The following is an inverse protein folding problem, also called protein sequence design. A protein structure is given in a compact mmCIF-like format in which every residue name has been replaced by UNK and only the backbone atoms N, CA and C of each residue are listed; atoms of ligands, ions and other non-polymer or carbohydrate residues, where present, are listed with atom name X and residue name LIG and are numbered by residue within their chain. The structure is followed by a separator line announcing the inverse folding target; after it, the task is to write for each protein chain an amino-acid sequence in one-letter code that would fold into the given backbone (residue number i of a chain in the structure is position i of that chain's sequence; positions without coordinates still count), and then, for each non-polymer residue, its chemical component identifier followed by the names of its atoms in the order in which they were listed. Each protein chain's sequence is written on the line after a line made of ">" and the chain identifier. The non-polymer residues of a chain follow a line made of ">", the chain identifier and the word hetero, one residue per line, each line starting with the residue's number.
data_IF_006985018091
#
_entry.id   IF_006985018091
#
_cell.length_a   1.000
_cell.length_b   1.000
_cell.length_c   1.000
_cell.angle_alpha   90.00
_cell.angle_beta   90.00
_cell.angle_gamma   90.00
#
_symmetry.space_group_name_H-M   'P 1'
#
loop_
_entity.id
_entity.type
_entity.pdbx_description
1 polymer ?
#
# COMPACT_ATOMS: atom_id res chain seq x y z
N UNK A 1 2.98 40.84 73.97
CA UNK A 1 3.57 39.98 74.78
C UNK A 1 4.21 39.10 73.85
N UNK A 2 5.00 39.10 73.74
CA UNK A 2 6.09 38.18 74.53
C UNK A 2 6.38 36.99 74.45
N UNK A 3 7.94 36.55 73.35
CA UNK A 3 8.34 35.05 73.58
C UNK A 3 8.98 34.78 74.43
N UNK A 4 9.49 34.29 74.79
CA UNK A 4 10.69 32.89 74.74
C UNK A 4 10.78 31.38 74.20
N UNK A 5 11.76 30.84 73.74
CA UNK A 5 12.98 31.59 73.70
C UNK A 5 13.71 30.28 73.44
N UNK A 6 14.97 30.34 73.85
CA UNK A 6 16.59 29.53 73.66
C UNK A 6 16.84 28.37 72.72
N UNK A 7 17.38 27.58 72.70
CA UNK A 7 18.97 27.86 72.62
C UNK A 7 19.83 27.44 71.58
N UNK A 8 20.95 27.55 70.86
CA UNK A 8 22.14 28.05 71.27
C UNK A 8 23.02 26.57 71.96
N UNK A 9 24.10 26.24 71.67
CA UNK A 9 25.22 26.78 71.17
C UNK A 9 26.30 25.23 70.57
N UNK A 10 27.40 25.23 69.74
CA UNK A 10 27.82 25.78 68.68
C UNK A 10 28.89 24.69 67.84
N UNK A 11 29.96 24.97 66.74
CA UNK A 11 31.03 26.11 67.39
C UNK A 11 32.39 25.60 66.24
N UNK A 12 33.10 26.59 65.98
CA UNK A 12 34.16 26.41 65.53
C UNK A 12 34.83 25.27 64.32
N UNK A 13 36.11 25.28 63.41
CA UNK A 13 36.98 26.14 63.18
C UNK A 13 37.63 25.90 61.46
N UNK A 14 38.07 26.97 60.94
CA UNK A 14 38.73 28.22 60.93
C UNK A 14 39.54 28.53 59.28
N UNK A 15 38.74 29.75 59.04
CA UNK A 15 39.76 31.13 58.97
C UNK A 15 41.28 31.01 58.08
N UNK A 16 41.27 32.29 57.47
CA UNK A 16 42.36 32.90 57.24
C UNK A 16 43.43 32.09 55.72
N UNK A 17 43.92 32.48 55.02
CA UNK A 17 44.30 33.70 54.38
C UNK A 17 44.42 34.06 52.81
N UNK A 18 44.07 35.24 52.40
CA UNK A 18 44.63 35.45 50.55
C UNK A 18 45.73 36.76 51.05
N UNK A 19 46.79 36.85 49.96
CA UNK A 19 47.02 37.80 49.07
C UNK A 19 47.51 37.31 47.35
N UNK A 20 47.76 38.29 46.85
CA UNK A 20 48.08 38.13 45.19
C UNK A 20 49.53 37.86 45.17
N UNK A 21 50.01 37.58 43.63
CA UNK A 21 50.84 38.05 42.89
C UNK A 21 50.89 37.36 41.54
N UNK A 22 50.88 37.95 40.65
CA UNK A 22 51.02 37.68 39.12
C UNK A 22 52.89 37.11 38.42
N UNK A 23 52.54 36.12 37.69
CA UNK A 23 53.65 35.27 36.94
C UNK A 23 53.20 34.33 35.86
N UNK A 24 53.11 35.34 34.65
CA UNK A 24 53.30 34.96 33.10
C UNK A 24 53.21 34.12 32.23
N UNK A 25 52.23 33.96 31.71
CA UNK A 25 52.76 33.36 30.45
C UNK A 25 53.36 31.17 30.51
N UNK A 26 53.00 30.94 28.89
CA UNK A 26 51.91 29.91 28.60
C UNK A 26 52.47 28.56 28.11
N UNK A 27 50.92 27.95 27.76
CA UNK A 27 51.09 26.78 27.26
C UNK A 27 50.21 26.39 25.62
N UNK A 28 51.24 25.51 25.24
CA UNK A 28 50.76 25.84 23.57
C UNK A 28 49.75 24.38 23.85
N UNK A 29 48.89 24.92 22.31
CA UNK A 29 48.06 23.21 21.82
C UNK A 29 48.54 22.73 20.79
N UNK A 30 48.24 21.45 21.36
CA UNK A 30 48.11 20.56 20.37
C UNK A 30 47.42 19.24 20.57
N UNK A 31 46.86 18.61 19.74
CA UNK A 31 45.63 17.23 19.75
C UNK A 31 46.61 16.12 19.97
N UNK A 32 45.82 15.12 21.07
CA UNK A 32 44.28 15.23 20.81
C UNK A 32 44.21 13.68 22.08
N UNK A 33 42.98 13.32 22.21
CA UNK A 33 42.43 12.34 22.60
C UNK A 33 42.12 11.31 22.48
N UNK A 34 42.47 9.79 22.84
CA UNK A 34 42.53 8.79 22.27
C UNK A 34 40.65 8.36 22.61
N UNK A 35 40.31 7.86 21.45
CA UNK A 35 39.19 7.69 21.52
C UNK A 35 38.80 6.06 22.12
N UNK A 36 38.26 6.01 23.23
CA UNK A 36 37.57 4.78 24.16
C UNK A 36 36.58 4.43 23.15
N UNK A 37 36.04 3.30 22.77
CA UNK A 37 35.37 2.41 21.96
C UNK A 37 34.45 2.11 22.61
N UNK A 38 33.29 2.65 23.35
CA UNK A 38 31.91 2.33 23.76
C UNK A 38 31.28 2.15 22.88
N UNK A 39 30.91 0.83 22.82
CA UNK A 39 29.73 0.16 21.65
C UNK A 39 28.60 0.21 22.14
N UNK A 40 27.43 1.29 21.56
CA UNK A 40 26.21 1.69 21.80
C UNK A 40 25.53 0.08 21.77
N UNK A 41 24.70 0.06 22.61
CA UNK A 41 23.40 -0.45 22.45
C UNK A 41 22.40 -0.46 21.32
N UNK A 42 22.68 -1.19 20.68
CA UNK A 42 21.89 -1.09 19.40
C UNK A 42 19.94 -1.49 19.39
N UNK A 43 19.85 -1.00 20.31
CA UNK A 43 18.19 -0.97 21.21
C UNK A 43 17.59 0.16 21.49
N UNK A 44 17.68 1.03 21.75
CA UNK A 44 17.29 2.15 21.87
C UNK A 44 16.68 3.03 20.71
N UNK A 45 17.41 2.83 19.68
CA UNK A 45 16.85 3.57 18.34
C UNK A 45 15.70 3.43 16.94
N UNK A 46 14.27 2.69 18.27
CA UNK A 46 13.51 2.55 17.63
C UNK A 46 12.20 3.60 17.73
N UNK A 47 12.10 4.01 18.75
CA UNK A 47 10.47 4.13 19.18
C UNK A 47 10.54 5.73 19.77
N UNK A 48 11.44 6.55 19.81
CA UNK A 48 10.99 8.49 19.44
C UNK A 48 11.31 8.84 18.20
N UNK A 49 9.69 8.20 17.10
CA UNK A 49 9.11 9.83 16.71
C UNK A 49 7.49 9.19 16.12
N UNK A 50 6.83 10.55 15.91
CA UNK A 50 5.46 10.63 15.15
C UNK A 50 4.65 9.72 16.12
N UNK A 51 4.42 10.04 17.37
CA UNK A 51 3.65 9.51 18.45
C UNK A 51 2.49 11.15 18.74
N UNK A 52 2.51 12.11 17.86
CA UNK A 52 1.72 13.39 17.82
C UNK A 52 0.92 13.34 16.77
N UNK A 53 -0.41 13.39 16.79
CA UNK A 53 -1.59 13.40 15.48
C UNK A 53 -1.58 12.51 14.32
N UNK A 54 -1.56 11.04 15.34
CA UNK A 54 -2.06 9.79 14.67
C UNK A 54 -3.57 10.15 14.54
N UNK A 55 -4.10 9.85 13.43
CA UNK A 55 -5.58 10.64 13.30
C UNK A 55 -6.45 9.09 14.01
N UNK A 56 -7.45 9.77 14.76
CA UNK A 56 -7.91 9.23 15.48
C UNK A 56 -9.15 8.54 14.76
N UNK A 57 -9.58 6.97 15.03
CA UNK A 57 -10.17 6.33 14.23
C UNK A 57 -11.70 6.82 14.34
N UNK A 58 -12.16 7.43 12.92
CA UNK A 58 -13.15 8.46 12.63
C UNK A 58 -14.25 7.55 12.11
N UNK A 59 -15.39 7.58 12.74
CA UNK A 59 -16.63 6.70 12.13
C UNK A 59 -16.83 6.90 10.35
N UNK A 60 -16.26 8.27 9.92
CA UNK A 60 -16.28 8.77 8.30
C UNK A 60 -15.33 8.31 7.59
N UNK A 61 -14.80 7.40 8.29
CA UNK A 61 -13.27 6.39 7.55
C UNK A 61 -13.89 4.80 7.07
N UNK A 62 -15.45 4.08 7.61
CA UNK A 62 -15.90 3.22 7.20
C UNK A 62 -16.32 3.43 5.63
N UNK A 63 -16.36 4.79 5.23
CA UNK A 63 -16.89 4.92 3.85
C UNK A 63 -15.69 4.60 2.62
N UNK A 64 -15.04 5.30 3.44
CA UNK A 64 -13.44 4.97 2.29
C UNK A 64 -13.17 3.55 2.14
N UNK A 65 -13.41 2.72 3.42
CA UNK A 65 -12.96 1.14 3.36
C UNK A 65 -13.83 0.58 2.86
N UNK A 66 -15.36 0.84 2.80
CA UNK A 66 -16.04 0.39 2.29
C UNK A 66 -16.33 0.67 0.35
N UNK A 67 -15.88 1.49 0.40
CA UNK A 67 -15.47 1.90 -1.52
C UNK A 67 -14.15 1.48 -1.89
N UNK A 68 -13.69 0.53 -1.09
CA UNK A 68 -12.33 -0.06 -1.15
C UNK A 68 -12.49 -1.66 -1.39
N UNK A 69 -13.42 -1.65 -0.50
CA UNK A 69 -14.18 -3.08 -0.08
C UNK A 69 -14.38 -3.51 -2.00
N UNK A 70 -15.72 -2.62 -2.06
CA UNK A 70 -16.20 -2.88 -3.28
C UNK A 70 -15.20 -2.71 -4.64
N UNK A 71 -14.35 -1.63 -4.79
CA UNK A 71 -13.14 -1.90 -5.64
C UNK A 71 -12.49 -2.92 -5.51
N UNK A 72 -12.09 -3.66 -4.85
CA UNK A 72 -11.32 -5.01 -4.55
C UNK A 72 -12.42 -6.47 -4.81
N UNK A 73 -13.72 -6.06 -4.58
CA UNK A 73 -14.51 -7.05 -5.24
C UNK A 73 -14.55 -7.20 -7.23
N UNK A 74 -14.61 -5.88 -7.39
CA UNK A 74 -14.21 -5.90 -8.58
C UNK A 74 -12.79 -6.21 -8.69
N UNK A 75 -11.81 -5.95 -8.80
CA UNK A 75 -10.42 -6.31 -8.96
C UNK A 75 -10.63 -7.40 -9.30
N UNK A 76 -10.33 -8.28 -7.95
CA UNK A 76 -10.16 -9.69 -7.81
C UNK A 76 -10.97 -10.67 -8.56
N UNK A 77 -12.45 -10.07 -8.72
CA UNK A 77 -13.77 -10.46 -8.79
C UNK A 77 -13.45 -11.26 -10.87
N UNK A 78 -12.98 -9.95 -11.24
CA UNK A 78 -12.50 -10.03 -12.86
C UNK A 78 -11.51 -11.09 -12.67
N UNK A 79 -10.81 -11.01 -11.96
CA UNK A 79 -9.22 -11.58 -12.41
C UNK A 79 -9.58 -13.45 -11.89
N UNK A 80 -10.33 -13.46 -10.84
CA UNK A 80 -10.83 -14.64 -10.72
C UNK A 80 -11.94 -15.03 -12.19
N UNK A 81 -12.93 -14.56 -12.44
CA UNK A 81 -13.45 -14.67 -13.35
C UNK A 81 -13.15 -15.23 -14.84
N UNK A 82 -11.99 -14.87 -14.85
CA UNK A 82 -11.13 -15.13 -15.98
C UNK A 82 -11.08 -16.52 -15.93
N UNK A 83 -11.24 -17.47 -15.13
CA UNK A 83 -11.59 -18.98 -14.83
C UNK A 83 -12.37 -19.21 -15.46
N UNK A 84 -13.14 -19.28 -15.83
CA UNK A 84 -14.83 -19.33 -16.42
C UNK A 84 -14.44 -18.88 -18.21
N UNK A 85 -13.85 -17.83 -18.59
CA UNK A 85 -13.84 -17.41 -19.36
C UNK A 85 -12.65 -18.07 -20.14
N UNK A 86 -11.95 -18.58 -19.98
CA UNK A 86 -10.97 -19.83 -20.00
C UNK A 86 -11.01 -21.05 -20.48
N UNK A 87 -12.24 -21.22 -19.41
CA UNK A 87 -12.97 -22.79 -19.93
C UNK A 87 -13.45 -21.96 -21.14
N UNK A 88 -14.48 -21.58 -22.16
CA UNK A 88 -15.40 -21.26 -22.49
C UNK A 88 -14.53 -20.89 -24.11
N UNK A 89 -13.35 -20.18 -23.40
CA UNK A 89 -12.09 -19.93 -24.92
C UNK A 89 -11.83 -21.53 -24.92
N UNK A 90 -11.49 -22.53 -24.21
CA UNK A 90 -11.15 -23.90 -24.75
C UNK A 90 -11.70 -24.75 -25.26
N UNK A 91 -13.17 -24.79 -25.00
CA UNK A 91 -14.47 -25.53 -25.39
C UNK A 91 -15.08 -24.97 -26.88
N UNK A 92 -15.65 -23.49 -26.51
CA UNK A 92 -16.72 -22.78 -27.69
C UNK A 92 -16.10 -22.12 -29.02
N UNK A 93 -14.86 -21.17 -28.40
CA UNK A 93 -14.13 -20.18 -29.42
C UNK A 93 -13.20 -20.58 -29.84
N UNK A 94 -12.21 -21.03 -29.56
CA UNK A 94 -11.04 -21.74 -30.24
C UNK A 94 -10.54 -23.61 -29.76
N UNK A 95 -11.34 -24.29 -30.26
CA UNK A 95 -11.28 -25.42 -30.16
C UNK A 95 -9.42 -26.18 -30.65
N UNK A 96 -8.86 -26.59 -30.06
CA UNK A 96 -7.30 -27.15 -30.30
C UNK A 96 -6.34 -25.97 -29.71
N UNK A 97 -6.54 -24.75 -29.21
CA UNK A 97 -5.52 -23.96 -28.38
C UNK A 97 -5.18 -24.71 -26.97
N UNK A 98 -3.62 -24.95 -26.69
CA UNK A 98 -3.74 -25.45 -25.62
C UNK A 98 -4.00 -24.43 -24.22
N UNK A 99 -4.33 -25.11 -23.27
CA UNK A 99 -4.67 -24.64 -21.88
C UNK A 99 -3.20 -23.92 -21.42
N UNK A 100 -2.28 -24.59 -21.10
CA UNK A 100 -1.38 -23.87 -21.26
C UNK A 100 -1.23 -22.23 -21.56
N UNK A 101 -1.79 -22.25 -22.76
CA UNK A 101 -1.35 -20.65 -23.34
C UNK A 101 -2.74 -19.95 -22.98
N UNK A 102 -3.92 -20.47 -22.31
CA UNK A 102 -4.85 -19.20 -21.79
C UNK A 102 -4.44 -19.41 -19.99
N UNK A 103 -3.94 -20.03 -19.60
CA UNK A 103 -3.60 -19.86 -18.42
C UNK A 103 -2.71 -19.07 -18.32
N UNK A 104 -1.79 -18.47 -19.41
CA UNK A 104 -0.55 -17.84 -18.98
C UNK A 104 -1.84 -16.04 -18.77
N UNK A 105 -2.91 -16.04 -19.64
CA UNK A 105 -3.55 -14.86 -19.50
C UNK A 105 -3.96 -14.18 -17.80
N UNK A 106 -4.25 -15.18 -16.65
CA UNK A 106 -4.52 -15.37 -15.56
C UNK A 106 -2.97 -14.92 -14.61
N UNK A 107 -2.09 -15.52 -15.13
CA UNK A 107 -0.76 -15.07 -14.88
C UNK A 107 -0.41 -14.06 -14.65
N UNK A 108 -0.87 -13.52 -16.13
CA UNK A 108 0.00 -12.11 -16.58
C UNK A 108 -0.93 -11.07 -15.85
N UNK A 109 -2.29 -10.94 -15.90
CA UNK A 109 -3.04 -10.01 -15.39
C UNK A 109 -2.32 -9.99 -13.82
N UNK A 110 -2.08 -11.13 -12.74
CA UNK A 110 -1.64 -10.78 -11.12
C UNK A 110 -0.35 -10.22 -11.45
N UNK A 111 0.99 -10.90 -12.79
CA UNK A 111 1.96 -10.39 -12.78
C UNK A 111 2.08 -8.67 -12.55
N UNK A 112 0.99 -8.55 -13.61
CA UNK A 112 1.23 -7.17 -14.09
C UNK A 112 0.44 -6.42 -13.19
N UNK A 113 -0.62 -6.76 -12.42
CA UNK A 113 -1.52 -6.04 -11.14
C UNK A 113 -0.90 -5.71 -9.93
N UNK A 114 0.86 -7.08 -9.54
CA UNK A 114 1.32 -6.89 -8.52
C UNK A 114 2.51 -6.28 -8.92
N UNK A 115 2.95 -6.81 -9.81
CA UNK A 115 4.78 -5.59 -10.80
C UNK A 115 4.54 -4.33 -11.15
N UNK A 116 3.30 -3.77 -11.60
CA UNK A 116 3.31 -2.01 -11.80
C UNK A 116 2.60 -1.49 -10.74
N UNK A 117 2.18 -2.45 -9.36
CA UNK A 117 1.65 -1.68 -8.02
C UNK A 117 2.71 -0.71 -7.21
N UNK A 118 3.93 -0.84 -7.49
CA UNK A 118 5.12 -0.25 -7.28
C UNK A 118 5.04 1.11 -7.98
N UNK A 119 5.22 1.31 -9.48
CA UNK A 119 4.94 2.41 -10.32
C UNK A 119 3.68 3.32 -9.91
N UNK A 120 2.34 2.31 -10.00
CA UNK A 120 1.33 3.51 -9.77
C UNK A 120 1.36 3.62 -8.70
N UNK A 121 1.32 3.07 -7.12
CA UNK A 121 1.70 3.85 -5.98
C UNK A 121 2.70 5.36 -5.91
N UNK A 122 3.79 4.91 -6.62
CA UNK A 122 4.30 5.49 -6.38
C UNK A 122 3.96 7.13 -7.17
N UNK A 123 3.38 6.79 -8.39
CA UNK A 123 2.59 7.68 -9.20
C UNK A 123 1.08 8.50 -8.26
N UNK A 124 0.15 7.31 -7.57
CA UNK A 124 -0.98 7.95 -6.75
C UNK A 124 -0.55 8.55 -5.24
N UNK A 125 0.97 8.58 -5.02
CA UNK A 125 1.20 9.87 -4.31
C UNK A 125 1.67 11.22 -4.75
N UNK A 126 1.98 11.18 -5.76
CA UNK A 126 2.18 12.15 -6.26
C UNK A 126 1.26 13.13 -7.86
N UNK A 127 0.22 12.32 -7.91
CA UNK A 127 -0.72 12.81 -8.93
C UNK A 127 -1.90 12.75 -7.80
N UNK A 128 -2.27 11.80 -6.53
CA UNK A 128 -3.66 11.99 -5.72
C UNK A 128 -3.93 10.69 -6.33
N UNK A 129 -4.93 10.07 -5.44
CA UNK A 129 -5.29 8.57 -5.27
C UNK A 129 -6.83 8.18 -6.26
N UNK A 130 -7.32 9.40 -6.20
CA UNK A 130 -8.47 9.70 -7.10
C UNK A 130 -8.33 9.85 -8.61
N UNK A 131 -7.37 10.49 -9.04
CA UNK A 131 -6.52 10.71 -10.26
C UNK A 131 -6.23 8.84 -10.99
N UNK A 132 -5.13 8.70 -9.82
CA UNK A 132 -4.73 7.22 -10.78
C UNK A 132 -5.68 6.27 -9.99
N UNK A 133 -6.79 6.26 -9.64
CA UNK A 133 -8.00 5.38 -9.56
C UNK A 133 -9.09 5.76 -10.82
N UNK A 134 -9.38 6.70 -10.88
CA UNK A 134 -9.86 6.65 -12.69
C UNK A 134 -9.52 6.41 -13.79
N UNK A 135 -8.39 6.21 -13.63
CA UNK A 135 -6.69 5.64 -15.21
C UNK A 135 -6.83 4.62 -14.79
N UNK A 136 -7.26 3.56 -13.35
CA UNK A 136 -6.93 2.21 -13.91
C UNK A 136 -8.48 1.93 -14.03
N UNK A 137 -10.06 2.27 -13.88
CA UNK A 137 -10.81 2.26 -14.15
C UNK A 137 -11.29 2.64 -15.61
N UNK A 138 -10.28 2.97 -15.87
CA UNK A 138 -10.39 3.58 -17.53
C UNK A 138 -10.04 2.27 -18.57
N UNK A 139 -8.77 2.01 -18.12
CA UNK A 139 -7.67 1.14 -18.68
C UNK A 139 -8.46 -0.77 -18.27
N UNK A 140 -9.35 -0.90 -17.28
CA UNK A 140 -9.88 -1.99 -17.16
C UNK A 140 -10.86 -1.97 -17.82
N UNK A 141 -12.04 -0.76 -17.98
CA UNK A 141 -12.81 -1.10 -18.88
C UNK A 141 -12.35 -1.24 -20.42
N UNK A 142 -11.61 -0.38 -20.84
CA UNK A 142 -10.77 -0.97 -22.22
C UNK A 142 -10.43 -1.93 -22.20
N UNK A 143 -9.77 -2.54 -21.21
CA UNK A 143 -9.48 -3.84 -21.99
C UNK A 143 -10.93 -5.16 -21.59
N UNK A 144 -11.80 -4.86 -20.66
CA UNK A 144 -13.10 -5.37 -21.35
C UNK A 144 -13.79 -5.02 -22.65
N UNK A 145 -13.63 -4.23 -22.84
CA UNK A 145 -14.23 -4.01 -23.59
C UNK A 145 -13.39 -3.83 -25.33
N UNK A 146 -12.56 -3.80 -25.60
CA UNK A 146 -11.11 -4.62 -26.49
C UNK A 146 -11.65 -5.96 -26.37
N UNK A 147 -11.42 -6.48 -25.26
CA UNK A 147 -11.64 -7.81 -24.94
C UNK A 147 -12.97 -8.85 -25.92
N UNK A 148 -13.96 -7.97 -25.89
CA UNK A 148 -15.37 -8.31 -26.85
C UNK A 148 -15.15 -7.99 -27.88
N UNK A 149 -14.53 -7.43 -28.75
CA UNK A 149 -13.79 -7.66 -30.35
C UNK A 149 -12.38 -8.45 -30.72
N UNK A 150 -11.78 -9.14 -29.78
CA UNK A 150 -10.76 -9.66 -30.17
C UNK A 150 -10.98 -10.90 -30.35
N UNK A 151 -10.49 -11.40 -31.86
CA UNK A 151 -10.69 -12.55 -32.61
C UNK A 151 -9.44 -13.76 -32.17
N UNK A 152 -8.26 -13.34 -31.49
CA UNK A 152 -7.04 -14.37 -31.74
C UNK A 152 -6.81 -14.01 -30.09
N UNK A 153 -6.50 -15.43 -29.92
CA UNK A 153 -5.79 -15.06 -28.51
C UNK A 153 -4.90 -14.41 -28.50
N UNK A 154 -3.86 -14.37 -28.78
CA UNK A 154 -2.82 -13.60 -29.12
C UNK A 154 -3.58 -11.77 -28.69
N UNK A 155 -4.76 -11.18 -29.20
CA UNK A 155 -5.76 -10.23 -28.31
C UNK A 155 -5.81 -10.19 -27.12
N UNK A 156 -6.44 -11.54 -26.57
CA UNK A 156 -6.82 -12.06 -25.44
C UNK A 156 -5.84 -12.06 -24.30
N UNK A 157 -4.69 -12.23 -24.78
CA UNK A 157 -2.93 -12.04 -23.78
C UNK A 157 -3.08 -10.47 -23.72
N UNK A 158 -2.84 -9.90 -24.46
CA UNK A 158 -2.74 -8.22 -24.32
C UNK A 158 -3.93 -7.58 -23.87
N UNK A 159 -5.29 -8.08 -24.28
CA UNK A 159 -5.94 -7.16 -23.25
C UNK A 159 -6.48 -7.49 -22.07
N UNK A 160 -7.00 -8.86 -21.96
CA UNK A 160 -7.49 -9.50 -20.59
C UNK A 160 -6.10 -10.09 -19.72
N UNK A 161 -5.12 -10.27 -20.02
CA UNK A 161 -3.44 -10.52 -18.96
C UNK A 161 -3.28 -8.74 -18.97
N UNK A 162 -1.92 -8.22 -19.70
CA UNK A 162 -1.79 -6.97 -20.17
C UNK A 162 -2.32 -5.69 -19.57
N UNK A 163 -3.23 -5.37 -20.16
CA UNK A 163 -4.05 -3.79 -20.10
C UNK A 163 -4.78 -4.26 -19.16
N UNK A 164 -5.50 -5.37 -18.84
CA UNK A 164 -6.30 -5.13 -17.42
C UNK A 164 -5.53 -5.44 -16.13
N UNK A 165 -4.41 -6.53 -15.99
CA UNK A 165 -3.78 -6.02 -15.22
C UNK A 165 -2.20 -4.99 -14.93
N UNK A 166 -2.41 -3.90 -15.98
CA UNK A 166 -2.05 -2.85 -15.69
C UNK A 166 -3.10 -1.78 -15.18
N UNK A 167 -4.07 -1.63 -15.74
CA UNK A 167 -5.17 -0.81 -14.93
C UNK A 167 -5.83 -1.24 -13.70
N UNK A 168 -5.75 -2.38 -13.37
CA UNK A 168 -5.84 -3.13 -11.99
C UNK A 168 -4.98 -2.84 -10.97
N UNK A 169 -3.29 -2.54 -11.14
CA UNK A 169 -2.47 -2.07 -10.24
C UNK A 169 -2.97 -0.68 -10.53
N UNK A 170 -3.24 0.36 -11.39
CA UNK A 170 -4.28 1.54 -11.00
C UNK A 170 -5.14 2.13 -9.77
N UNK A 171 -5.63 0.98 -9.63
CA UNK A 171 -7.09 0.71 -8.67
C UNK A 171 -6.19 0.03 -7.23
N UNK A 172 -5.46 -0.59 -8.00
CA UNK A 172 -4.92 -1.29 -6.27
C UNK A 172 -4.08 -0.48 -5.58
N UNK A 173 -3.00 -0.09 -5.94
CA UNK A 173 -1.67 0.72 -5.42
C UNK A 173 -2.79 1.96 -4.22
N UNK A 174 -3.68 3.29 -5.32
CA UNK A 174 -4.32 3.32 -3.96
C UNK A 174 -5.36 2.54 -3.06
N UNK A 175 -6.11 1.79 -3.40
CA UNK A 175 -6.63 1.08 -2.51
C UNK A 175 -6.23 0.45 -1.14
N UNK A 176 -4.90 -0.13 -0.98
CA UNK A 176 -4.03 -0.88 -0.61
C UNK A 176 -3.53 0.45 0.99
N UNK A 177 -3.78 1.64 0.33
CA UNK A 177 -3.23 2.66 0.94
C UNK A 177 -4.22 3.84 2.03
N UNK A 178 -5.71 3.15 1.53
CA UNK A 178 -6.37 4.09 1.81
C UNK A 178 -6.91 3.88 3.53
N UNK A 179 -7.47 2.44 3.74
CA UNK A 179 -7.89 2.14 4.50
C UNK A 179 -6.93 2.32 6.34
N UNK A 180 -5.66 1.95 6.24
CA UNK A 180 -4.43 2.40 7.54
C UNK A 180 -4.36 3.81 7.50
N UNK A 181 -5.22 4.46 6.54
CA UNK A 181 -5.29 6.12 6.68
C UNK A 181 -6.46 6.99 7.79
N UNK A 182 -7.09 6.04 7.97
CA UNK A 182 -8.26 6.19 8.25
C UNK A 182 -8.35 5.87 9.83
N UNK A 183 -7.79 4.59 10.01
CA UNK A 183 -7.59 4.23 11.64
C UNK A 183 -6.92 3.50 12.04
N UNK A 184 -6.74 3.67 13.18
CA UNK A 184 -4.81 3.82 13.84
C UNK A 184 -4.95 2.75 15.01
N UNK A 185 -5.98 2.29 15.60
CA UNK A 185 -6.53 1.27 16.60
C UNK A 185 -7.04 -0.04 15.86
N UNK A 186 -7.80 0.63 15.30
CA UNK A 186 -8.67 -0.87 14.27
C UNK A 186 -8.35 -1.11 13.02
N UNK A 187 -7.14 -0.59 12.60
CA UNK A 187 -6.11 -0.88 11.52
C UNK A 187 -6.26 -1.95 10.61
N UNK A 188 -6.43 -3.18 11.61
CA UNK A 188 -6.14 -4.84 11.08
C UNK A 188 -7.86 -5.04 10.32
N UNK A 189 -8.61 -4.88 11.27
CA UNK A 189 -10.04 -4.95 11.11
C UNK A 189 -10.55 -3.98 9.60
N UNK A 190 -9.81 -2.64 9.71
CA UNK A 190 -10.00 -2.04 8.39
C UNK A 190 -9.53 -2.79 7.22
N UNK A 191 -8.57 -3.18 7.61
CA UNK A 191 -7.82 -3.56 6.16
C UNK A 191 -8.64 -4.78 5.99
N UNK A 192 -9.14 -5.92 6.97
CA UNK A 192 -9.59 -7.25 6.57
C UNK A 192 -11.10 -7.16 6.12
N UNK A 193 -11.84 -6.01 5.82
CA UNK A 193 -13.25 -5.55 5.73
C UNK A 193 -12.74 -5.21 4.30
N UNK A 194 -11.79 -4.99 3.88
CA UNK A 194 -11.50 -4.39 2.42
C UNK A 194 -10.97 -5.34 1.53
N UNK A 195 -10.49 -6.33 2.27
CA UNK A 195 -10.07 -7.60 1.62
C UNK A 195 -11.06 -8.66 1.38
N UNK A 196 -11.97 -8.61 2.43
CA UNK A 196 -13.12 -9.99 2.56
C UNK A 196 -14.05 -9.58 1.20
N UNK A 197 -14.01 -8.26 0.63
CA UNK A 197 -14.67 -7.66 -0.65
C UNK A 197 -14.17 -8.68 -2.15
N UNK A 198 -12.62 -8.98 -1.93
CA UNK A 198 -12.11 -9.57 -2.88
C UNK A 198 -13.07 -10.82 -3.11
N UNK A 199 -13.20 -11.89 -1.88
CA UNK A 199 -13.72 -13.82 -1.85
C UNK A 199 -14.96 -12.98 -2.31
N UNK A 200 -15.91 -12.56 -1.75
CA UNK A 200 -17.43 -12.12 -2.39
C UNK A 200 -17.42 -11.87 -3.85
N UNK A 201 -16.69 -11.09 -4.26
CA UNK A 201 -16.32 -10.93 -5.78
C UNK A 201 -15.48 -12.14 -6.70
N UNK A 202 -15.19 -12.62 -6.24
CA UNK A 202 -14.62 -14.11 -6.38
C UNK A 202 -15.82 -14.98 -6.96
N UNK A 203 -16.88 -15.16 -5.97
CA UNK A 203 -17.81 -15.60 -6.10
C UNK A 203 -19.01 -14.96 -6.99
N UNK A 204 -19.81 -13.70 -6.51
CA UNK A 204 -20.74 -13.23 -7.28
C UNK A 204 -19.78 -12.57 -9.00
N UNK A 205 -18.78 -12.36 -9.64
CA UNK A 205 -18.13 -12.02 -10.57
C UNK A 205 -18.46 -14.01 -11.71
N UNK A 206 -17.88 -15.28 -10.57
CA UNK A 206 -17.81 -16.31 -11.49
C UNK A 206 -18.94 -16.76 -11.84
N UNK A 207 -20.10 -16.60 -10.71
CA UNK A 207 -21.56 -17.13 -10.87
C UNK A 207 -22.14 -16.01 -11.93
N UNK A 208 -22.34 -14.42 -11.72
CA UNK A 208 -22.34 -13.59 -13.00
C UNK A 208 -22.05 -13.83 -14.90
N UNK A 209 -20.94 -14.57 -14.39
CA UNK A 209 -20.04 -14.21 -15.75
C UNK A 209 -20.38 -15.41 -16.09
N UNK A 210 -20.16 -16.52 -15.59
CA UNK A 210 -21.39 -18.04 -16.53
C UNK A 210 -22.64 -18.18 -16.82
N UNK A 211 -23.59 -17.33 -15.57
CA UNK A 211 -24.79 -17.16 -16.29
C UNK A 211 -24.92 -16.07 -17.37
N UNK A 212 -24.03 -14.81 -17.96
CA UNK A 212 -24.12 -13.95 -18.85
C UNK A 212 -23.38 -14.77 -20.11
N UNK A 213 -22.13 -15.73 -20.06
CA UNK A 213 -22.05 -16.36 -21.54
C UNK A 213 -23.07 -17.14 -21.59
N UNK A 214 -23.86 -18.38 -20.86
CA UNK A 214 -24.75 -19.16 -21.11
C UNK A 214 -26.39 -18.58 -21.59
N UNK A 215 -26.24 -17.19 -21.40
CA UNK A 215 -27.63 -16.59 -21.99
C UNK A 215 -27.52 -15.74 -23.27
N UNK A 216 -26.27 -14.82 -23.14
CA UNK A 216 -26.11 -13.76 -24.02
C UNK A 216 -24.78 -13.82 -25.31
N UNK A 217 -23.83 -14.87 -24.38
CA UNK A 217 -22.23 -14.85 -25.28
C UNK A 217 -21.35 -14.10 -24.67
N UNK A 218 -20.49 -15.09 -24.73
CA UNK A 218 -19.05 -13.99 -23.85
C UNK A 218 -18.85 -12.75 -24.20
N UNK A 219 -18.96 -12.45 -25.68
CA UNK A 219 -18.85 -10.71 -26.37
C UNK A 219 -20.14 -10.07 -25.35
N UNK A 220 -20.62 -10.35 -25.06
CA UNK A 220 -22.16 -9.46 -24.36
C UNK A 220 -21.94 -9.27 -22.98
N UNK A 221 -21.60 -10.85 -22.03
CA UNK A 221 -20.69 -10.79 -20.95
C UNK A 221 -19.39 -9.85 -20.66
N UNK A 222 -18.51 -9.52 -21.85
CA UNK A 222 -17.52 -8.86 -21.57
C UNK A 222 -18.08 -7.04 -21.52
N UNK A 223 -18.77 -6.65 -22.57
CA UNK A 223 -19.27 -5.80 -22.30
C UNK A 223 -20.08 -5.30 -21.04
N UNK A 224 -21.18 -5.88 -20.80
CA UNK A 224 -21.52 -5.82 -19.73
C UNK A 224 -20.94 -6.07 -18.31
N UNK A 225 -19.68 -6.50 -18.47
CA UNK A 225 -18.88 -6.46 -17.23
C UNK A 225 -18.07 -5.25 -17.74
N UNK A 226 -17.57 -5.03 -18.77
CA UNK A 226 -16.47 -3.52 -19.02
C UNK A 226 -17.49 -2.42 -18.64
N UNK A 227 -18.98 -2.24 -18.87
CA UNK A 227 -19.99 -1.05 -18.67
C UNK A 227 -19.91 -0.98 -16.23
N UNK A 228 -20.58 -2.24 -16.05
CA UNK A 228 -20.46 -2.10 -14.68
C UNK A 228 -19.24 -1.89 -14.45
N UNK A 229 -18.07 -2.15 -14.59
CA UNK A 229 -16.72 -1.65 -13.79
C UNK A 229 -16.56 -0.36 -13.86
N UNK A 230 -16.75 -0.08 -15.04
CA UNK A 230 -17.11 1.62 -15.43
C UNK A 230 -17.70 2.52 -14.15
N UNK A 231 -19.34 1.53 -14.42
CA UNK A 231 -19.72 2.54 -13.99
C UNK A 231 -19.73 2.48 -12.18
N UNK A 232 -19.66 1.46 -11.63
CA UNK A 232 -19.59 1.36 -10.26
C UNK A 232 -18.08 1.80 -9.36
N UNK A 233 -17.06 1.48 -10.02
CA UNK A 233 -15.80 1.52 -9.72
C UNK A 233 -15.66 3.31 -10.00
N UNK A 234 -15.97 3.59 -10.77
CA UNK A 234 -16.13 5.15 -10.81
C UNK A 234 -16.89 5.83 -10.16
N UNK A 235 -18.04 5.48 -9.79
CA UNK A 235 -18.66 5.75 -8.06
C UNK A 235 -17.98 5.63 -6.84
N UNK A 236 -17.56 4.67 -6.51
CA UNK A 236 -16.19 4.27 -5.26
C UNK A 236 -15.28 5.01 -5.26
N UNK A 237 -14.92 5.31 -6.56
CA UNK A 237 -13.44 6.20 -6.48
C UNK A 237 -13.51 8.02 -6.19
N UNK A 238 -15.23 8.36 -6.34
CA UNK A 238 -15.34 9.27 -5.63
C UNK A 238 -15.08 9.67 -4.32
N UNK A 239 -15.34 8.29 -3.55
CA UNK A 239 -15.05 8.18 -1.88
C UNK A 239 -13.59 8.14 -1.88
N UNK A 240 -12.33 8.07 -2.39
CA UNK A 240 -11.37 7.73 -2.45
C UNK A 240 -10.55 9.04 -1.53
N UNK A 241 -11.26 9.12 -0.34
CA UNK A 241 -10.62 10.30 0.25
C UNK A 241 -9.63 10.22 1.29
N UNK A 242 -8.61 10.96 0.51
CA UNK A 242 -7.30 10.89 1.86
C UNK A 242 -6.99 11.78 2.62
N UNK A 243 -6.99 11.23 4.23
CA UNK A 243 -7.04 11.50 5.31
C UNK A 243 -5.35 12.38 5.37
N UNK A 244 -4.53 11.71 5.08
CA UNK A 244 -3.13 12.21 5.33
C UNK A 244 -2.36 12.51 4.15
N UNK A 245 -1.80 13.53 3.90
CA UNK A 245 -1.34 14.03 2.47
C UNK A 245 -0.26 13.65 2.11
N UNK A 246 0.31 13.36 0.83
CA UNK A 246 1.49 12.88 0.30
C UNK A 246 2.51 13.56 1.17
N UNK A 247 3.56 13.17 1.89
CA UNK A 247 5.33 13.70 2.33
C UNK A 247 5.74 13.03 1.00
N UNK A 248 6.43 13.75 -0.11
CA UNK A 248 7.11 13.69 -0.99
C UNK A 248 8.30 12.86 -0.42
N UNK A 249 8.13 11.48 -0.86
CA UNK A 249 9.46 11.02 -0.72
C UNK A 249 10.11 10.83 -1.69
N UNK A 250 11.67 11.53 -1.59
CA UNK A 250 12.63 12.03 -2.96
C UNK A 250 13.00 10.83 -3.91
N UNK A 251 13.07 9.79 -2.98
CA UNK A 251 13.83 8.57 -3.67
C UNK A 251 12.50 7.68 -4.21
N UNK A 252 11.95 7.61 -5.21
CA UNK A 252 10.63 7.03 -6.27
C UNK A 252 11.19 5.72 -6.79
N UNK A 253 12.62 5.44 -6.69
CA UNK A 253 13.78 4.34 -6.71
C UNK A 253 14.40 3.58 -6.32
N UNK A 254 13.76 3.07 -4.66
CA UNK A 254 14.68 2.40 -3.80
C UNK A 254 14.74 0.87 -4.54
N UNK A 255 15.17 0.72 -6.18
CA UNK A 255 15.57 -0.05 -6.64
C UNK A 255 16.89 -0.94 -6.02
N UNK A 256 17.54 -0.25 -5.33
CA UNK A 256 18.52 -0.68 -4.20
C UNK A 256 17.91 -1.90 -2.85
N UNK A 257 16.46 -1.37 -2.77
CA UNK A 257 15.73 -2.09 -1.84
C UNK A 257 15.49 -3.60 -2.73
N UNK A 258 15.14 -3.08 -3.94
CA UNK A 258 14.69 -4.49 -4.41
C UNK A 258 15.85 -5.24 -4.57
N UNK A 259 17.00 -5.10 -4.54
CA UNK A 259 18.23 -5.28 -4.75
C UNK A 259 18.62 -6.05 -2.55
N UNK A 260 18.27 -5.93 -1.87
CA UNK A 260 18.36 -6.53 -0.31
C UNK A 260 18.12 -7.55 -0.72
N UNK A 261 18.74 -8.67 -0.44
CA UNK A 261 18.40 -10.12 -0.09
C UNK A 261 17.18 -10.30 0.91
N UNK A 262 17.02 -9.37 2.13
CA UNK A 262 16.10 -9.55 3.13
C UNK A 262 14.36 -9.26 2.37
N UNK A 263 14.86 -8.37 1.23
CA UNK A 263 13.41 -8.24 1.05
C UNK A 263 12.81 -9.58 0.47
N UNK A 264 14.02 -10.53 -0.28
CA UNK A 264 13.40 -11.82 -0.79
C UNK A 264 12.99 -12.89 0.08
N UNK A 265 13.94 -12.89 1.03
CA UNK A 265 13.75 -13.56 2.29
C UNK A 265 12.32 -13.34 2.95
N UNK A 266 12.22 -11.97 3.01
CA UNK A 266 10.86 -11.78 3.78
C UNK A 266 9.27 -12.47 2.78
N UNK A 267 9.92 -12.16 1.27
CA UNK A 267 8.91 -12.37 0.25
C UNK A 267 8.99 -13.92 0.20
N UNK A 268 10.07 -14.81 0.52
CA UNK A 268 9.43 -16.19 0.44
C UNK A 268 9.19 -16.42 1.51
N UNK A 269 9.16 -16.49 2.84
CA UNK A 269 8.37 -16.70 3.89
C UNK A 269 7.39 -16.34 4.15
N UNK A 270 7.01 -15.14 2.99
CA UNK A 270 4.98 -15.08 3.07
C UNK A 270 4.71 -16.00 1.97
N UNK A 271 5.39 -17.12 1.34
CA UNK A 271 4.80 -17.63 0.36
C UNK A 271 4.91 -19.34 1.15
N UNK A 272 5.26 -19.56 2.10
CA UNK A 272 5.03 -21.06 3.06
C UNK A 272 4.52 -21.55 3.80
#
# INVERSE_FOLDING_TARGET
>A
MLSPGSAAQSSLTGDSTAPRSEASLPRDTHDGPEKDITIPSSTDAVEEQDSDVRPEDCAFGWIPTLAVAVNYMFIFGASNSYGVFSTYYLNDRFPGTSAATLSWIGSLITTFMLGCSVLTGALADKRGYRVTAYIGTVLCTAAYLLASFCNEVWQLILTQGILFGIGASFLFAPSISIPPQWFTKHRGLASGVAVAGSSFGGLWFTAATQAMINSLGAAWALRILGILTFVVTSVMNLFYIRRVPARPKKNVLELRAATRLTFWLVSLESFA
#
